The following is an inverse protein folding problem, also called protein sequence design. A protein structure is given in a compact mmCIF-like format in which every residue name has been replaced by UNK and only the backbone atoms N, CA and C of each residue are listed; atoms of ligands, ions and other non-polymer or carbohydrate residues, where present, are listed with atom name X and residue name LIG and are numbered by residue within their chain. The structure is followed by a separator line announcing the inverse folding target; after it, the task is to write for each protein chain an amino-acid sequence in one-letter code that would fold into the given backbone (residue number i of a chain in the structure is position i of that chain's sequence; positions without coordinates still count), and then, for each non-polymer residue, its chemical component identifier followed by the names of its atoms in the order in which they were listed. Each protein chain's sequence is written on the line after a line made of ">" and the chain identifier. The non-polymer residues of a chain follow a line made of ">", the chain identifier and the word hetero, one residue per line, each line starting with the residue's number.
data_IF_028653057199
#
_entry.id   IF_028653057199
#
_cell.length_a   1.000
_cell.length_b   1.000
_cell.length_c   1.000
_cell.angle_alpha   90.00
_cell.angle_beta   90.00
_cell.angle_gamma   90.00
#
_symmetry.space_group_name_H-M   'P 1'
#
loop_
_entity.id
_entity.type
_entity.pdbx_description
1 polymer ?
#
# COMPACT_ATOMS: atom_id res chain seq x y z
N UNK A 1 40.69 -21.57 13.26
CA UNK A 1 39.70 -22.58 13.22
C UNK A 1 38.63 -20.93 13.91
N UNK A 2 38.98 -20.18 14.93
CA UNK A 2 38.28 -18.78 15.77
C UNK A 2 37.86 -18.16 14.78
N UNK A 3 39.15 -17.50 13.59
CA UNK A 3 38.31 -16.16 12.75
C UNK A 3 37.24 -16.46 12.31
N UNK A 4 37.64 -18.06 11.27
CA UNK A 4 36.70 -18.28 10.32
C UNK A 4 35.17 -18.49 10.94
N UNK A 5 35.14 -18.74 12.29
CA UNK A 5 33.80 -18.84 12.91
C UNK A 5 33.46 -17.40 13.35
N UNK A 6 33.68 -15.96 13.78
CA UNK A 6 33.62 -15.20 13.99
C UNK A 6 33.43 -14.19 12.49
N UNK A 7 33.99 -14.67 11.82
CA UNK A 7 33.33 -14.05 10.23
C UNK A 7 32.15 -14.47 9.57
N UNK A 8 32.09 -16.30 10.08
CA UNK A 8 31.01 -16.77 9.91
C UNK A 8 29.31 -16.01 10.32
N UNK A 9 29.77 -15.62 11.68
CA UNK A 9 28.41 -14.89 12.19
C UNK A 9 28.36 -13.80 11.83
N UNK A 10 29.37 -13.16 11.37
CA UNK A 10 29.02 -11.51 10.83
C UNK A 10 28.10 -11.76 9.90
N UNK A 11 28.44 -12.45 8.78
CA UNK A 11 27.95 -13.28 7.23
C UNK A 11 26.08 -13.31 8.17
N UNK A 12 26.23 -14.03 8.58
CA UNK A 12 24.63 -14.87 9.19
C UNK A 12 23.95 -13.45 9.78
N UNK A 13 24.15 -12.64 10.95
CA UNK A 13 24.06 -11.29 11.35
C UNK A 13 23.57 -10.04 9.92
N UNK A 14 24.53 -10.21 9.24
CA UNK A 14 24.40 -8.93 8.15
C UNK A 14 23.22 -9.26 7.44
N UNK A 15 22.48 -10.77 6.58
CA UNK A 15 21.98 -11.38 6.00
C UNK A 15 20.17 -11.51 6.97
N UNK A 16 20.51 -11.46 8.15
CA UNK A 16 19.27 -11.33 8.63
C UNK A 16 18.30 -10.05 8.83
N UNK A 17 19.37 -9.30 9.04
CA UNK A 17 19.28 -7.52 8.55
C UNK A 17 18.51 -7.32 7.45
N UNK A 18 19.26 -7.72 6.34
CA UNK A 18 18.62 -7.51 4.54
C UNK A 18 17.03 -8.11 4.73
N UNK A 19 16.49 -9.28 5.48
CA UNK A 19 15.06 -8.97 5.51
C UNK A 19 14.18 -7.83 6.04
N UNK A 20 14.65 -7.33 6.82
CA UNK A 20 13.57 -6.44 8.31
C UNK A 20 13.83 -5.36 7.23
N UNK A 21 14.75 -4.94 6.42
CA UNK A 21 15.02 -3.70 5.39
C UNK A 21 14.22 -3.42 4.16
N UNK A 22 13.56 -4.84 3.67
CA UNK A 22 12.67 -4.60 2.62
C UNK A 22 11.05 -4.85 3.64
N UNK A 23 10.74 -4.18 4.38
CA UNK A 23 9.79 -4.08 4.83
C UNK A 23 9.04 -2.38 4.82
N UNK A 24 8.36 -2.35 4.10
CA UNK A 24 8.22 -0.84 4.04
C UNK A 24 7.52 -0.05 5.00
N UNK A 25 8.32 0.83 5.46
CA UNK A 25 7.74 1.19 6.99
C UNK A 25 6.85 2.37 7.07
N UNK A 26 6.82 2.98 5.55
CA UNK A 26 5.47 3.98 5.66
C UNK A 26 3.97 3.97 4.94
N UNK A 27 4.00 2.45 4.92
CA UNK A 27 2.77 2.09 4.28
C UNK A 27 2.03 1.45 5.27
N UNK A 28 0.96 1.82 5.77
CA UNK A 28 -0.04 0.90 6.89
C UNK A 28 0.22 -0.30 6.59
N UNK A 29 0.68 -1.47 7.66
CA UNK A 29 1.24 -2.80 7.78
C UNK A 29 -0.73 -3.38 8.24
N UNK A 30 -0.83 -4.62 7.69
CA UNK A 30 -1.94 -5.10 8.14
C UNK A 30 -2.14 -5.31 9.44
N UNK A 31 -1.39 -5.28 10.56
CA UNK A 31 -0.92 -5.34 11.82
C UNK A 31 -1.33 -3.79 12.74
N UNK A 32 -1.32 -3.21 11.71
CA UNK A 32 -1.66 -1.79 12.52
C UNK A 32 -2.60 -0.69 11.53
N UNK A 33 -2.87 -1.48 10.73
CA UNK A 33 -4.02 -0.53 10.11
C UNK A 33 -5.31 -0.16 11.55
N UNK A 34 -5.52 1.14 11.32
CA UNK A 34 -7.08 1.38 11.73
C UNK A 34 -8.40 1.11 11.05
N UNK A 35 -9.43 0.54 11.73
CA UNK A 35 -10.51 0.40 11.05
C UNK A 35 -11.11 1.78 10.12
N UNK A 36 -11.72 1.79 8.96
CA UNK A 36 -12.39 2.47 8.14
C UNK A 36 -13.53 3.42 9.14
N UNK A 37 -12.92 4.55 9.05
CA UNK A 37 -14.00 5.44 10.34
C UNK A 37 -15.06 6.24 9.71
N UNK A 38 -15.90 5.56 8.98
CA UNK A 38 -16.89 6.63 8.55
C UNK A 38 -17.53 7.88 9.15
N UNK A 39 -16.85 8.43 10.43
CA UNK A 39 -17.15 9.48 11.21
C UNK A 39 -16.42 10.61 10.61
N UNK A 40 -15.30 9.96 10.15
CA UNK A 40 -14.32 10.93 9.92
C UNK A 40 -14.91 11.37 8.13
N UNK A 41 -14.57 12.52 7.72
CA UNK A 41 -14.85 13.24 6.38
C UNK A 41 -14.17 12.85 5.42
N UNK A 42 -12.85 12.35 5.47
CA UNK A 42 -11.97 12.13 4.48
C UNK A 42 -11.80 10.79 4.58
N UNK A 43 -12.06 10.16 5.11
CA UNK A 43 -12.23 8.04 4.92
C UNK A 43 -12.90 8.56 4.39
N UNK A 44 -14.57 9.04 4.17
CA UNK A 44 -15.55 9.09 3.36
C UNK A 44 -15.43 9.42 2.02
N UNK A 45 -14.64 10.20 1.74
CA UNK A 45 -14.55 11.05 0.71
C UNK A 45 -13.45 9.99 0.25
N UNK A 46 -12.65 9.69 0.62
CA UNK A 46 -11.32 9.02 -0.11
C UNK A 46 -11.90 7.63 -0.65
N UNK A 47 -12.24 6.54 0.70
CA UNK A 47 -12.64 5.30 -0.03
C UNK A 47 -13.96 5.43 -0.59
N UNK A 48 -15.08 6.08 -0.70
CA UNK A 48 -16.41 5.69 -0.84
C UNK A 48 -16.50 7.38 -1.98
N UNK A 49 -16.49 8.50 -2.24
CA UNK A 49 -16.62 9.70 -2.72
C UNK A 49 -16.54 9.35 -4.03
N UNK A 50 -15.07 9.60 -4.25
CA UNK A 50 -13.88 9.04 -5.46
C UNK A 50 -14.26 7.76 -6.28
N UNK A 51 -14.35 6.76 -5.63
CA UNK A 51 -14.82 5.39 -6.54
C UNK A 51 -15.83 5.82 -7.15
N UNK A 52 -16.94 6.59 -6.64
CA UNK A 52 -18.38 6.67 -7.13
C UNK A 52 -18.04 7.53 -7.96
N UNK A 53 -17.60 8.61 -7.98
CA UNK A 53 -17.32 9.77 -8.72
C UNK A 53 -16.54 8.90 -10.02
N UNK A 54 -15.25 8.41 -9.83
CA UNK A 54 -14.75 7.26 -11.26
C UNK A 54 -15.28 7.07 -11.96
N UNK A 55 -16.34 5.67 -11.23
CA UNK A 55 -17.19 4.97 -11.87
C UNK A 55 -18.55 6.23 -12.79
N UNK A 56 -18.83 7.03 -11.73
CA UNK A 56 -20.03 7.92 -13.10
C UNK A 56 -19.39 8.68 -14.03
N UNK A 57 -18.06 9.01 -14.09
CA UNK A 57 -17.82 9.73 -15.21
C UNK A 57 -17.37 9.05 -16.02
N UNK A 58 -16.89 7.68 -15.80
CA UNK A 58 -17.02 6.25 -16.80
C UNK A 58 -18.22 6.38 -17.78
N UNK A 59 -19.18 5.97 -16.78
CA UNK A 59 -20.68 5.97 -18.25
C UNK A 59 -20.88 7.06 -18.54
N UNK A 60 -20.90 8.57 -17.91
CA UNK A 60 -20.94 9.73 -18.37
C UNK A 60 -20.07 10.42 -19.65
N UNK A 61 -18.95 9.56 -19.98
CA UNK A 61 -17.96 9.24 -20.93
C UNK A 61 -18.15 8.32 -22.21
N UNK A 62 -19.05 7.35 -21.89
CA UNK A 62 -19.30 6.41 -22.37
C UNK A 62 -20.57 6.81 -23.13
N UNK A 63 -21.88 7.60 -22.71
CA UNK A 63 -22.76 8.13 -23.58
C UNK A 63 -22.66 9.35 -23.98
N UNK A 64 -21.62 10.16 -24.19
CA UNK A 64 -21.03 11.08 -25.00
C UNK A 64 -20.35 10.82 -26.42
N UNK A 65 -19.89 9.48 -26.39
CA UNK A 65 -19.51 9.12 -27.88
C UNK A 65 -20.85 8.93 -28.79
N UNK A 66 -21.51 7.71 -28.25
CA UNK A 66 -22.84 7.90 -29.21
C UNK A 66 -23.63 9.20 -30.12
N UNK A 67 -23.86 9.95 -29.37
CA UNK A 67 -24.07 11.26 -29.87
C UNK A 67 -23.44 12.06 -31.22
N UNK A 68 -22.40 11.45 -31.19
CA UNK A 68 -21.21 12.37 -32.55
C UNK A 68 -21.02 11.76 -34.09
N UNK A 69 -22.12 10.54 -34.01
CA UNK A 69 -22.11 10.55 -35.43
C UNK A 69 -24.05 10.05 -35.41
#
# INVERSE_FOLDING_TARGET
>A
MIYIFHFSIGIVSLFLKFFVIQIPKEVPHPDNNSPLDLSNPADIIIYIVIPIIFVALYFLSRKRKKNNN
#
